data_IF_144905521904
#
_entry.id   IF_144905521904
#
_cell.length_a   1.000
_cell.length_b   1.000
_cell.length_c   1.000
_cell.angle_alpha   90.00
_cell.angle_beta   90.00
_cell.angle_gamma   90.00
#
_symmetry.space_group_name_H-M   'P 1'
#
loop_
_entity.id
_entity.type
_entity.pdbx_description
1 polymer ?
#
# COMPACT_ATOMS: atom_id res chain seq x y z
N UNK A 1 -9.59 -3.85 -14.63
CA UNK A 1 -8.56 -4.10 -13.81
C UNK A 1 -8.61 -5.29 -12.71
N UNK A 2 -7.85 -5.60 -12.27
CA UNK A 2 -7.91 -6.58 -11.34
C UNK A 2 -7.46 -6.02 -9.86
N UNK A 3 -8.52 -6.72 -8.57
CA UNK A 3 -8.04 -6.13 -7.38
C UNK A 3 -7.11 -6.65 -6.32
N UNK A 4 -6.81 -6.45 -5.46
CA UNK A 4 -5.68 -7.38 -4.80
C UNK A 4 -6.30 -8.52 -4.14
N UNK A 5 -8.00 -9.00 -3.59
CA UNK A 5 -8.20 -9.99 -3.52
C UNK A 5 -8.08 -11.05 -5.09
N UNK A 6 -8.56 -10.65 -6.08
CA UNK A 6 -8.12 -11.66 -6.95
C UNK A 6 -7.09 -11.62 -7.31
N UNK A 7 -5.92 -10.78 -7.40
CA UNK A 7 -4.40 -11.10 -7.40
C UNK A 7 -4.07 -12.13 -6.60
N UNK A 8 -4.67 -11.89 -4.82
CA UNK A 8 -3.69 -12.73 -3.89
C UNK A 8 -4.21 -14.81 -4.24
N UNK A 9 -5.43 -14.58 -4.84
CA UNK A 9 -5.93 -16.05 -5.08
C UNK A 9 -5.52 -16.72 -6.19
N UNK A 10 -4.95 -15.98 -7.41
CA UNK A 10 -3.95 -16.62 -8.13
C UNK A 10 -2.67 -17.34 -7.74
N UNK A 11 -2.11 -18.33 -8.60
CA UNK A 11 -1.00 -18.57 -7.94
C UNK A 11 0.56 -18.00 -8.91
N UNK A 12 1.15 -17.97 -8.55
CA UNK A 12 2.28 -17.75 -8.84
C UNK A 12 3.13 -17.88 -10.07
N UNK A 13 2.55 -18.73 -11.11
CA UNK A 13 2.79 -18.90 -12.34
C UNK A 13 1.49 -18.28 -13.16
N UNK A 14 0.51 -17.56 -13.01
CA UNK A 14 -0.58 -16.89 -13.50
C UNK A 14 -0.03 -15.73 -13.21
N UNK A 15 0.56 -15.34 -11.82
CA UNK A 15 0.93 -13.31 -11.67
C UNK A 15 1.84 -13.36 -12.64
N UNK A 16 2.93 -14.46 -13.11
CA UNK A 16 3.99 -13.95 -13.58
C UNK A 16 3.76 -13.81 -15.54
N UNK A 17 2.70 -15.22 -15.60
CA UNK A 17 2.13 -14.69 -16.68
C UNK A 17 1.15 -12.97 -17.07
N UNK A 18 0.21 -12.83 -15.98
CA UNK A 18 -0.07 -11.51 -16.08
C UNK A 18 0.74 -10.27 -15.91
N UNK A 19 2.02 -10.49 -15.21
CA UNK A 19 3.47 -9.52 -15.39
C UNK A 19 3.87 -9.53 -16.83
N UNK A 20 4.06 -10.99 -17.24
CA UNK A 20 4.63 -10.78 -18.66
C UNK A 20 3.73 -10.20 -19.64
N UNK A 21 2.27 -10.42 -19.81
CA UNK A 21 1.60 -9.75 -20.84
C UNK A 21 1.56 -8.47 -21.03
N UNK A 22 1.64 -8.10 -19.29
CA UNK A 22 1.91 -6.34 -19.16
C UNK A 22 3.41 -6.06 -19.77
N UNK A 23 3.98 -6.77 -19.96
CA UNK A 23 5.61 -6.66 -20.34
C UNK A 23 6.36 -5.66 -19.02
N UNK A 24 6.14 -6.31 -17.41
CA UNK A 24 6.61 -6.17 -16.80
C UNK A 24 8.28 -6.37 -16.72
N UNK A 25 9.18 -5.81 -16.60
CA UNK A 25 10.24 -6.83 -16.70
C UNK A 25 10.83 -7.13 -15.39
N UNK A 26 11.95 -8.08 -14.48
CA UNK A 26 12.43 -8.62 -13.91
C UNK A 26 11.27 -8.87 -12.57
N UNK A 27 10.31 -9.64 -13.19
CA UNK A 27 9.63 -9.90 -12.04
C UNK A 27 9.89 -11.55 -11.70
N UNK A 28 10.73 -12.65 -12.25
CA UNK A 28 10.65 -13.79 -12.10
C UNK A 28 11.71 -14.37 -10.37
N UNK A 29 12.19 -13.26 -10.14
CA UNK A 29 12.53 -13.26 -8.77
C UNK A 29 11.59 -12.44 -7.88
N UNK A 30 10.79 -11.94 -8.10
CA UNK A 30 9.51 -11.32 -6.44
C UNK A 30 9.31 -12.37 -5.88
N UNK A 31 8.62 -12.13 -4.86
CA UNK A 31 8.17 -12.97 -4.24
C UNK A 31 6.56 -12.54 -4.38
N UNK A 32 5.67 -13.58 -4.20
CA UNK A 32 4.06 -13.08 -4.81
C UNK A 32 3.82 -11.87 -4.37
N UNK A 33 3.99 -11.28 -2.73
CA UNK A 33 3.68 -10.03 -2.54
C UNK A 33 3.86 -9.11 -3.28
N UNK A 34 5.15 -8.95 -3.80
CA UNK A 34 6.07 -7.98 -4.30
C UNK A 34 5.42 -7.87 -5.78
N UNK A 35 5.35 -8.92 -6.50
CA UNK A 35 4.52 -9.65 -8.13
C UNK A 35 3.42 -8.47 -8.08
N UNK A 36 2.51 -9.01 -7.16
CA UNK A 36 0.91 -8.33 -6.89
C UNK A 36 1.21 -6.87 -7.20
N UNK A 37 2.28 -6.11 -6.07
CA UNK A 37 2.53 -4.62 -5.96
C UNK A 37 2.52 -4.16 -7.33
N UNK A 38 3.94 -5.06 -8.18
CA UNK A 38 4.26 -4.17 -9.41
C UNK A 38 3.36 -4.88 -10.33
N UNK A 39 2.52 -5.67 -10.55
CA UNK A 39 1.21 -5.65 -11.37
C UNK A 39 0.08 -4.55 -10.89
N UNK A 40 -0.35 -4.13 -10.04
CA UNK A 40 -0.96 -2.74 -9.76
C UNK A 40 -0.20 -1.81 -9.77
N UNK A 41 0.60 -1.34 -9.83
CA UNK A 41 1.43 -0.18 -9.90
C UNK A 41 1.10 0.03 -11.53
N UNK A 42 1.68 -1.56 -11.95
CA UNK A 42 1.93 -0.91 -14.05
C UNK A 42 -0.01 -1.16 -14.44
N UNK A 43 -0.62 -1.42 -13.80
CA UNK A 43 -2.46 -1.35 -14.70
C UNK A 43 -2.74 -0.04 -14.16
N UNK A 44 -2.22 0.90 -12.67
CA UNK A 44 -2.52 2.16 -12.36
C UNK A 44 -1.64 3.14 -13.36
N UNK A 45 -0.53 2.86 -13.74
CA UNK A 45 0.05 3.36 -15.05
C UNK A 45 -0.12 3.51 -16.48
N UNK A 46 -1.04 2.32 -16.66
CA UNK A 46 -1.44 2.59 -18.01
C UNK A 46 -2.77 3.32 -17.76
N UNK A 47 -2.99 3.50 -16.76
CA UNK A 47 -4.54 4.41 -16.55
C UNK A 47 -4.63 6.16 -16.78
N UNK A 48 -2.78 6.00 -16.78
CA UNK A 48 -2.24 7.49 -16.49
C UNK A 48 -2.12 8.05 -15.38
N UNK A 49 -2.67 7.43 -14.21
CA UNK A 49 -2.45 7.55 -12.65
C UNK A 49 -1.32 7.33 -11.89
N UNK A 50 -1.09 7.57 -11.20
CA UNK A 50 0.29 7.46 -10.29
C UNK A 50 -0.35 6.83 -9.21
N UNK A 51 0.79 5.54 -8.75
CA UNK A 51 0.79 4.80 -7.78
C UNK A 51 1.96 4.70 -6.37
N UNK A 52 1.89 4.40 -5.62
CA UNK A 52 2.98 4.44 -4.37
C UNK A 52 2.25 3.64 -3.54
N UNK A 53 3.67 3.06 -2.39
CA UNK A 53 3.55 2.57 -1.51
C UNK A 53 4.43 3.57 -0.33
N UNK A 54 3.53 2.97 1.14
CA UNK A 54 4.91 3.84 1.90
C UNK A 54 4.21 3.37 3.85
N UNK A 55 4.71 3.63 4.39
CA UNK A 55 4.21 3.29 5.63
C UNK A 55 3.98 4.43 6.66
N UNK A 56 2.58 4.03 6.93
CA UNK A 56 2.06 5.13 7.44
C UNK A 56 2.02 6.03 8.75
N UNK A 57 2.19 6.98 9.12
CA UNK A 57 2.85 7.66 10.18
C UNK A 57 1.29 8.73 10.00
N UNK A 58 0.52 8.74 11.22
CA UNK A 58 -0.26 9.58 12.10
C UNK A 58 0.15 10.67 12.88
N UNK A 59 0.00 11.90 12.69
CA UNK A 59 0.32 12.82 13.44
C UNK A 59 -0.57 13.44 14.31
N UNK A 60 -0.01 13.96 15.56
CA UNK A 60 -1.39 14.45 16.65
C UNK A 60 -3.05 15.18 15.67
N UNK A 61 -2.79 16.14 14.80
CA UNK A 61 -4.12 16.63 14.34
C UNK A 61 -4.80 15.65 13.53
N UNK A 62 -4.65 14.39 13.35
CA UNK A 62 -5.62 12.90 13.16
C UNK A 62 -4.88 13.00 11.45
N UNK A 63 -4.37 13.81 10.65
CA UNK A 63 -3.61 13.29 9.18
C UNK A 63 -2.58 12.15 9.64
N UNK A 64 -1.90 11.99 7.95
CA UNK A 64 -0.72 11.46 8.02
C UNK A 64 0.01 11.32 6.91
N UNK A 65 1.30 11.03 6.96
CA UNK A 65 2.26 10.80 5.67
C UNK A 65 2.43 9.35 5.79
N UNK A 66 2.86 8.80 4.13
CA UNK A 66 3.25 7.46 4.16
C UNK A 66 4.81 7.74 3.73
N UNK A 67 5.30 7.42 4.83
CA UNK A 67 6.44 7.59 4.94
C UNK A 67 7.22 6.48 3.43
N UNK A 68 8.57 6.91 2.93
CA UNK A 68 9.31 5.74 2.44
C UNK A 68 10.72 5.04 3.23
N UNK A 69 10.55 3.68 2.88
CA UNK A 69 11.76 3.06 3.00
C UNK A 69 13.09 3.45 2.31
N UNK A 70 12.91 4.26 1.10
CA UNK A 70 14.47 4.88 0.39
C UNK A 70 14.62 6.29 1.29
N UNK A 71 13.53 6.41 2.04
CA UNK A 71 14.68 7.92 3.15
C UNK A 71 14.43 7.27 4.42
N UNK A 72 14.93 6.15 4.82
CA UNK A 72 14.62 5.26 6.12
C UNK A 72 13.72 6.12 7.39
N UNK A 73 12.31 5.76 6.28
CA UNK A 73 11.14 6.57 7.06
C UNK A 73 11.31 7.96 7.92
N UNK A 74 12.54 8.87 7.57
CA UNK A 74 12.36 9.99 7.93
C UNK A 74 11.03 11.24 7.35
N UNK A 75 10.87 12.13 7.35
CA UNK A 75 10.29 12.89 6.86
C UNK A 75 11.29 13.64 5.97
N UNK A 76 10.49 12.92 4.25
CA UNK A 76 11.18 13.59 3.56
C UNK A 76 9.82 14.39 2.34
N UNK A 77 10.52 14.74 0.95
CA UNK A 77 9.38 16.00 0.17
C UNK A 77 8.75 14.83 -0.71
N UNK A 78 8.96 13.67 -0.61
CA UNK A 78 8.06 12.39 -1.62
C UNK A 78 7.14 11.75 -0.52
N UNK A 79 6.95 12.16 0.31
CA UNK A 79 6.33 11.87 1.38
C UNK A 79 4.40 12.05 0.65
N UNK A 80 3.36 10.71 1.02
CA UNK A 80 2.28 11.10 0.48
C UNK A 80 1.45 11.29 1.27
N UNK A 81 0.58 12.39 1.78
CA UNK A 81 -0.20 12.95 2.61
C UNK A 81 -2.05 12.10 2.33
N UNK A 82 -2.42 11.41 3.54
CA UNK A 82 -3.43 11.40 3.78
C UNK A 82 -4.31 11.57 4.53
N UNK A 83 -5.54 11.88 3.97
CA UNK A 83 -6.24 12.39 5.14
C UNK A 83 -7.12 11.79 6.33
N UNK A 84 -7.51 11.91 7.43
CA UNK A 84 -7.76 11.67 8.55
C UNK A 84 -9.05 11.12 7.77
N UNK A 85 -9.63 11.50 7.26
CA UNK A 85 -10.81 10.68 6.59
C UNK A 85 -10.86 9.14 5.79
N UNK A 86 -9.93 9.08 5.03
CA UNK A 86 -8.95 7.94 4.89
C UNK A 86 -8.94 7.16 6.15
N UNK A 87 -7.60 7.46 7.00
CA UNK A 87 -7.17 6.93 8.09
C UNK A 87 -8.50 6.37 8.64
N UNK A 88 -9.70 7.52 9.40
CA UNK A 88 -10.91 7.07 10.59
C UNK A 88 -11.13 5.87 9.04
N UNK A 89 -11.91 5.62 8.06
CA UNK A 89 -12.32 4.82 6.79
C UNK A 89 -12.02 3.29 6.84
N UNK A 90 -10.58 3.52 6.95
CA UNK A 90 -10.03 2.18 6.68
C UNK A 90 -9.40 1.67 8.15
N UNK A 91 -9.85 2.28 9.40
CA UNK A 91 -9.25 1.73 10.41
C UNK A 91 -7.70 2.01 10.57
N UNK A 92 -7.04 2.36 9.73
CA UNK A 92 -5.58 2.48 9.53
C UNK A 92 -4.93 3.76 10.96
N UNK A 93 -3.50 2.79 11.36
CA UNK A 93 -2.95 2.90 12.80
C UNK A 93 -1.43 3.40 11.39
N UNK A 94 -0.58 3.94 12.51
CA UNK A 94 0.83 4.29 12.47
C UNK A 94 1.35 2.82 12.67
N UNK A 95 2.31 2.77 11.29
CA UNK A 95 2.77 1.45 11.02
C UNK A 95 1.89 0.93 10.06
N UNK A 96 1.32 1.06 9.43
CA UNK A 96 0.40 0.41 8.73
C UNK A 96 1.43 0.74 7.02
N UNK A 97 1.25 -0.36 6.39
CA UNK A 97 2.00 -0.11 5.07
C UNK A 97 0.60 -0.06 3.89
N UNK A 98 0.39 0.99 3.43
CA UNK A 98 -0.62 1.55 2.61
C UNK A 98 -0.20 2.16 1.09
N UNK A 99 -0.48 0.96 -0.08
CA UNK A 99 -0.56 0.97 -0.87
C UNK A 99 -1.87 1.62 -1.86
N UNK A 100 -1.31 2.60 -2.86
CA UNK A 100 -2.72 3.25 -3.54
C UNK A 100 -2.73 3.63 -4.35
N UNK A 101 -3.30 4.39 -5.02
CA UNK A 101 -3.93 5.43 -5.96
C UNK A 101 -3.13 6.61 -5.47
N UNK A 102 -2.57 7.40 -5.94
CA UNK A 102 -1.88 9.02 -5.79
C UNK A 102 -2.16 9.66 -6.79
N UNK A 103 -1.83 11.36 -6.18
CA UNK A 103 -2.19 12.52 -7.42
C UNK A 103 -1.13 13.47 -6.88
N UNK A 104 -0.27 14.39 -7.98
CA UNK A 104 0.37 15.46 -7.47
C UNK A 104 -0.30 16.42 -6.88
N UNK A 105 0.47 17.20 -5.82
CA UNK A 105 -0.31 18.20 -5.20
C UNK A 105 -0.60 19.05 -6.55
N UNK A 106 -1.68 19.99 -5.51
CA UNK A 106 -2.25 21.35 -6.19
C UNK A 106 -1.62 22.56 -6.26
N UNK A 107 -1.74 23.22 -6.55
CA UNK A 107 -1.34 24.72 -6.17
C UNK A 107 -1.28 25.42 -4.77
N UNK A 108 -1.69 25.18 -4.12
CA UNK A 108 -1.97 25.47 -2.64
C UNK A 108 -1.48 24.21 -1.65
N UNK A 109 -0.93 22.79 -2.71
CA UNK A 109 -0.35 21.51 -1.88
C UNK A 109 0.94 21.47 -1.97
N UNK A 110 1.57 21.09 -0.79
CA UNK A 110 3.30 20.57 -1.32
C UNK A 110 3.52 19.22 -1.12
N UNK A 111 2.94 18.21 -0.64
CA UNK A 111 3.26 16.78 -0.90
C UNK A 111 2.01 15.92 -1.63
N UNK A 112 2.14 14.68 -2.71
CA UNK A 112 1.65 14.28 -2.87
C UNK A 112 0.21 13.39 -2.00
N UNK A 113 -0.51 13.70 -2.50
CA UNK A 113 -1.83 12.98 -1.85
C UNK A 113 -2.51 11.86 -2.58
N UNK A 114 -2.69 10.91 -1.20
CA UNK A 114 -3.50 9.42 -1.39
C UNK A 114 -4.81 9.75 -2.32
N UNK A 115 -5.35 9.52 -3.42
CA UNK A 115 -6.33 9.41 -3.59
C UNK A 115 -7.42 7.88 -3.66
N UNK A 116 -6.71 7.31 -3.70
CA UNK A 116 -7.46 5.47 -3.59
C UNK A 116 -6.20 4.81 -2.48
N UNK A 117 -7.21 4.10 -1.42
CA UNK A 117 -6.67 2.92 -0.93
C UNK A 117 -6.72 1.67 -1.71
N UNK A 118 -5.35 0.95 -2.18
CA UNK A 118 -5.36 -0.43 -3.04
C UNK A 118 -5.80 -1.43 -1.86
N UNK A 119 -4.60 -1.20 -1.09
CA UNK A 119 -4.03 -2.27 0.11
C UNK A 119 -3.52 -1.59 0.89
N UNK A 120 -3.85 -2.35 2.56
CA UNK A 120 -3.16 -2.30 4.03
C UNK A 120 -1.93 -3.12 4.24
N UNK A 121 -1.09 -3.46 4.54
CA UNK A 121 -0.34 -4.31 4.80
C UNK A 121 -0.53 -5.92 4.12
N UNK A 122 -0.54 -5.61 2.80
CA UNK A 122 -0.61 -6.29 1.62
C UNK A 122 -1.64 -7.72 1.57
N UNK A 123 -3.19 -6.62 2.48
CA UNK A 123 -4.68 -7.11 2.38
C UNK A 123 -5.36 -5.81 1.70
N UNK A 124 -6.52 -6.48 1.47
CA UNK A 124 -7.81 -5.88 1.04
C UNK A 124 -8.00 -5.08 2.51
N UNK A 125 -8.11 -3.52 2.19
CA UNK A 125 -8.17 -2.13 2.74
C UNK A 125 -9.54 -2.70 3.78
N UNK A 126 -10.42 -3.43 3.26
CA UNK A 126 -11.37 -4.34 4.15
C UNK A 126 -11.27 -5.08 5.26
N UNK A 127 -10.12 -6.17 5.51
CA UNK A 127 -9.60 -7.01 6.23
C UNK A 127 -8.82 -5.74 7.09
N UNK A 128 -8.36 -4.67 7.24
CA UNK A 128 -7.71 -3.62 8.21
C UNK A 128 -8.81 -3.18 9.61
N UNK A 129 -10.06 -3.62 9.46
CA UNK A 129 -11.01 -3.38 9.97
C UNK A 129 -11.28 -4.05 11.18
N UNK A 130 -11.00 -5.60 10.72
CA UNK A 130 -11.36 -6.75 11.67
C UNK A 130 -10.53 -7.12 12.68
N UNK A 131 -9.05 -6.62 12.31
CA UNK A 131 -7.92 -6.57 13.07
C UNK A 131 -7.78 -6.13 14.62
N UNK A 132 -7.27 -7.57 15.37
CA UNK A 132 -7.26 -7.59 16.72
C UNK A 132 -5.95 -6.25 17.01
N UNK A 133 -5.95 -5.77 18.35
CA UNK A 133 -4.98 -4.75 18.81
C UNK A 133 -3.82 -6.31 18.91
N UNK A 134 -2.39 -5.46 18.36
CA UNK A 134 -1.38 -6.51 19.02
C UNK A 134 -1.24 -6.52 20.64
N UNK A 135 -1.53 -5.93 21.10
CA UNK A 135 -1.60 -6.02 22.79
C UNK A 135 -2.51 -6.40 23.27
N UNK A 136 -3.73 -6.98 22.11
CA UNK A 136 -4.78 -7.86 22.65
C UNK A 136 -4.29 -9.19 22.32
N UNK A 137 -3.31 -9.36 21.86
CA UNK A 137 -2.92 -10.88 21.54
C UNK A 137 -2.17 -11.52 23.03
N UNK A 138 -2.41 -12.98 23.09
CA UNK A 138 -1.77 -13.70 24.20
C UNK A 138 -0.45 -13.99 24.09
N UNK A 139 0.69 -13.89 24.49
CA UNK A 139 1.86 -13.61 24.52
C UNK A 139 2.07 -15.16 24.83
N UNK A 140 3.06 -16.05 23.74
CA UNK A 140 3.36 -17.30 24.22
C UNK A 140 5.20 -17.53 24.08
N UNK A 141 5.52 -18.47 24.48
CA UNK A 141 6.18 -19.11 23.90
C UNK A 141 6.57 -19.82 22.07
N UNK A 142 7.57 -19.23 21.71
CA UNK A 142 7.71 -19.85 20.15
C UNK A 142 7.54 -21.49 20.16
N UNK A 143 6.72 -21.66 19.36
CA UNK A 143 6.30 -23.68 19.16
C UNK A 143 7.15 -23.97 17.65
N UNK A 144 7.53 -22.82 16.78
CA UNK A 144 8.51 -23.15 15.60
C UNK A 144 9.44 -22.23 15.45
#
# INVERSE_FOLDING_TARGET
MLDIEELKEKKASELNKIAQDMKISGVSSLKKAELIFRILEEQTAQEGLLFSKGVLEILPDGYGFLRSTNYNYLPGPDDIYISPSQIKRFSLRTGDTVTGQIRPPKDNERFFALLRVEAVNFESPDRARERLLFDSLTPLYPEE
#
